data_IF_983553159224
#
_entry.id   IF_983553159224
#
_cell.length_a   1.000
_cell.length_b   1.000
_cell.length_c   1.000
_cell.angle_alpha   90.00
_cell.angle_beta   90.00
_cell.angle_gamma   90.00
#
_symmetry.space_group_name_H-M   'P 1'
#
loop_
_entity.id
_entity.type
_entity.pdbx_description
1 polymer ?
#
# COMPACT_ATOMS: atom_id res chain seq x y z
N UNK A 1 14.60 -8.31 54.55
CA UNK A 1 12.77 -8.15 53.79
C UNK A 1 12.47 -7.00 53.15
N UNK A 2 12.24 -5.95 53.35
CA UNK A 2 12.20 -4.50 53.24
C UNK A 2 13.23 -4.16 51.60
N UNK A 3 14.20 -4.32 51.78
CA UNK A 3 15.17 -4.22 50.42
C UNK A 3 14.11 -5.53 49.00
N UNK A 4 14.22 -6.41 49.22
CA UNK A 4 14.11 -7.52 48.37
C UNK A 4 12.36 -7.02 48.01
N UNK A 5 11.60 -6.61 48.78
CA UNK A 5 10.18 -6.55 48.32
C UNK A 5 10.42 -4.92 48.04
N UNK A 6 11.20 -3.91 47.72
CA UNK A 6 11.66 -2.88 47.22
C UNK A 6 12.49 -3.30 45.39
N UNK A 7 13.09 -4.21 45.62
CA UNK A 7 13.39 -4.29 44.17
C UNK A 7 12.80 -5.10 43.29
N UNK A 8 11.65 -6.27 43.69
CA UNK A 8 10.62 -6.49 43.19
C UNK A 8 9.45 -5.80 42.58
N UNK A 9 9.14 -4.92 43.50
CA UNK A 9 8.12 -3.56 43.14
C UNK A 9 9.01 -2.73 41.90
N UNK A 10 10.30 -2.46 41.99
CA UNK A 10 11.01 -1.78 40.65
C UNK A 10 11.05 -2.79 39.89
N UNK A 11 11.37 -4.16 39.86
CA UNK A 11 11.61 -5.27 38.49
C UNK A 11 9.88 -5.26 38.06
N UNK A 12 8.89 -5.24 38.68
CA UNK A 12 7.45 -5.41 38.29
C UNK A 12 6.74 -4.25 37.54
N UNK A 13 7.19 -2.77 38.00
CA UNK A 13 7.04 -1.62 37.49
C UNK A 13 7.90 -1.36 35.96
N UNK A 14 9.39 -1.76 35.45
CA UNK A 14 9.87 -1.51 34.86
C UNK A 14 9.73 -2.64 33.76
N UNK A 15 9.10 -3.85 34.44
CA UNK A 15 8.54 -4.49 33.33
C UNK A 15 7.26 -3.94 32.74
N UNK A 16 6.30 -3.61 33.79
CA UNK A 16 4.84 -2.82 32.92
C UNK A 16 5.44 -1.79 32.35
N UNK A 17 6.45 -1.10 32.37
CA UNK A 17 7.01 0.08 31.50
C UNK A 17 7.55 -0.41 30.41
N UNK A 18 7.83 -1.38 30.22
CA UNK A 18 8.62 -1.94 28.92
C UNK A 18 7.30 -2.96 28.08
N UNK A 19 6.47 -3.43 28.65
CA UNK A 19 4.81 -4.17 28.18
C UNK A 19 3.90 -3.02 27.74
N UNK A 20 4.62 -1.41 28.04
CA UNK A 20 3.11 -0.26 27.87
C UNK A 20 3.99 0.07 26.58
N UNK A 21 5.57 0.28 26.57
CA UNK A 21 6.03 0.58 25.70
C UNK A 21 5.93 -0.05 24.18
N UNK A 22 5.60 -1.52 24.38
CA UNK A 22 5.31 -2.46 23.01
C UNK A 22 4.06 -2.19 22.45
N UNK A 23 3.11 -1.45 23.19
CA UNK A 23 1.97 -1.03 22.31
C UNK A 23 1.84 0.37 21.76
N UNK A 24 2.88 0.89 22.00
CA UNK A 24 2.90 2.31 21.63
C UNK A 24 4.02 2.22 19.77
N UNK A 25 4.30 0.57 19.04
CA UNK A 25 5.23 0.43 18.40
C UNK A 25 3.96 -0.54 17.58
N UNK A 26 2.98 -0.30 17.48
CA UNK A 26 2.16 -0.68 16.37
C UNK A 26 1.31 0.87 15.78
N UNK A 27 2.08 2.06 15.75
CA UNK A 27 1.63 2.83 15.07
C UNK A 27 2.26 3.39 13.46
N UNK A 28 2.20 2.31 13.09
CA UNK A 28 2.89 2.36 11.47
C UNK A 28 1.50 1.55 10.61
N UNK A 29 1.09 2.10 9.82
CA UNK A 29 -0.15 1.11 8.80
C UNK A 29 0.60 -0.11 8.56
N UNK A 30 0.17 -1.13 8.54
CA UNK A 30 0.04 -2.39 8.34
C UNK A 30 -0.30 -1.79 6.78
N UNK A 31 0.40 -1.99 5.92
CA UNK A 31 0.29 -1.99 4.77
C UNK A 31 -1.10 -3.05 4.74
N UNK A 32 -1.96 -2.88 4.28
CA UNK A 32 -3.33 -3.81 3.85
C UNK A 32 -3.32 -4.46 2.99
N UNK A 33 -2.51 -3.97 1.91
CA UNK A 33 -2.32 -4.02 0.00
C UNK A 33 -1.24 -4.96 0.36
N UNK A 34 -1.30 -5.98 -0.78
CA UNK A 34 -0.38 -6.94 -0.68
C UNK A 34 -0.69 -8.02 -2.19
N UNK A 35 -1.59 -7.69 -2.56
CA UNK A 35 -2.25 -7.99 -3.71
C UNK A 35 -1.35 -9.00 -4.95
N UNK A 36 -0.06 -8.72 -5.20
CA UNK A 36 0.64 -9.48 -5.45
C UNK A 36 1.15 -10.47 -5.66
N UNK A 37 1.07 -11.17 -3.86
CA UNK A 37 1.07 -12.06 -3.55
C UNK A 37 0.47 -13.52 -3.64
N UNK A 38 -0.82 -13.31 -3.83
CA UNK A 38 -1.77 -14.36 -3.96
C UNK A 38 -2.86 -13.54 -5.46
N UNK A 39 -2.05 -12.93 -6.42
CA UNK A 39 -2.92 -12.58 -7.74
C UNK A 39 -1.56 -12.49 -8.89
N UNK A 40 -2.31 -13.32 -9.91
CA UNK A 40 -1.51 -13.67 -10.98
C UNK A 40 -1.75 -12.91 -11.93
N UNK A 41 -1.17 -12.51 -13.50
CA UNK A 41 -1.28 -12.38 -14.65
C UNK A 41 -1.79 -10.54 -14.46
N UNK A 42 -1.22 -9.75 -13.75
CA UNK A 42 -1.44 -8.81 -13.40
C UNK A 42 -1.10 -7.78 -14.58
N UNK A 43 -1.79 -7.21 -14.88
CA UNK A 43 -2.04 -6.12 -16.29
C UNK A 43 -2.74 -4.73 -16.17
N UNK A 44 -2.72 -3.37 -17.09
CA UNK A 44 -3.13 -2.75 -17.05
C UNK A 44 -3.47 -2.53 -18.22
N UNK A 45 -4.83 -1.62 -18.16
CA UNK A 45 -5.66 -1.29 -19.38
C UNK A 45 -6.07 0.34 -18.98
N UNK A 46 -5.35 1.15 -19.43
CA UNK A 46 -5.67 2.33 -19.25
C UNK A 46 -5.96 2.80 -17.75
N UNK A 47 -6.67 3.08 -16.69
CA UNK A 47 -6.43 3.00 -15.57
C UNK A 47 -7.11 2.14 -14.54
N UNK A 48 -7.43 0.52 -15.14
CA UNK A 48 -8.31 -0.48 -14.54
C UNK A 48 -6.98 -1.58 -14.03
N UNK A 49 -6.88 -1.53 -13.23
CA UNK A 49 -5.95 -2.97 -12.99
C UNK A 49 -6.64 -4.13 -12.85
N UNK A 50 -6.47 -5.20 -13.01
CA UNK A 50 -6.97 -6.42 -13.86
C UNK A 50 -5.41 -7.54 -13.48
N UNK A 51 -6.23 -8.51 -12.42
CA UNK A 51 -5.29 -9.36 -12.12
C UNK A 51 -6.30 -10.70 -11.86
N UNK A 52 -5.58 -11.81 -11.96
CA UNK A 52 -6.38 -13.38 -11.67
C UNK A 52 -6.08 -13.48 -10.11
N UNK A 53 -6.95 -13.59 -9.39
CA UNK A 53 -6.67 -13.58 -7.65
C UNK A 53 -7.48 -15.09 -6.69
N UNK A 54 -6.65 -15.10 -6.42
CA UNK A 54 -6.74 -16.25 -5.28
C UNK A 54 -7.67 -16.25 -4.03
N UNK A 55 -8.76 -17.25 -4.39
CA UNK A 55 -9.92 -17.51 -2.97
C UNK A 55 -9.28 -18.06 -2.06
N UNK A 56 -9.67 -17.88 -0.80
CA UNK A 56 -8.80 -18.62 0.37
C UNK A 56 -9.40 -20.15 -0.15
N UNK A 57 -10.66 -20.83 -0.48
CA UNK A 57 -10.63 -21.78 -1.72
C UNK A 57 -9.70 -22.89 -2.50
N UNK A 58 -9.03 -21.94 -2.91
CA UNK A 58 -7.86 -22.35 -3.84
C UNK A 58 -8.53 -22.34 -5.00
N UNK A 59 -9.74 -21.86 -5.33
CA UNK A 59 -9.61 -21.29 -6.95
C UNK A 59 -9.58 -20.08 -6.96
N UNK A 60 -9.19 -19.48 -8.46
CA UNK A 60 -9.05 -17.92 -8.55
C UNK A 60 -9.78 -17.20 -9.35
N UNK A 61 -10.29 -16.11 -9.29
CA UNK A 61 -11.02 -15.13 -9.88
C UNK A 61 -10.53 -14.12 -10.53
N UNK A 62 -11.28 -13.72 -12.04
CA UNK A 62 -10.90 -12.41 -12.50
C UNK A 62 -11.34 -11.24 -11.74
N UNK A 63 -10.34 -10.38 -11.46
CA UNK A 63 -10.70 -9.01 -11.02
C UNK A 63 -10.37 -8.11 -11.19
N UNK A 64 -10.53 -6.97 -10.75
CA UNK A 64 -10.76 -5.59 -11.33
C UNK A 64 -10.91 -4.24 -10.98
N UNK A 65 -9.63 -3.66 -10.74
CA UNK A 65 -10.14 -2.17 -9.51
C UNK A 65 -9.53 -0.96 -10.40
N UNK A 66 -10.45 0.10 -10.92
CA UNK A 66 -10.58 1.57 -11.34
C UNK A 66 -9.44 2.35 -10.71
N UNK A 67 -8.19 2.39 -10.97
CA UNK A 67 -7.00 3.01 -9.81
C UNK A 67 -7.65 4.45 -10.09
N UNK A 68 -8.41 5.10 -10.79
CA UNK A 68 -8.63 7.04 -10.74
C UNK A 68 -10.01 6.87 -9.55
N UNK A 69 -10.23 5.53 -8.96
CA UNK A 69 -10.92 5.53 -7.88
C UNK A 69 -9.67 6.02 -6.75
N UNK A 70 -9.32 5.82 -6.45
CA UNK A 70 -7.81 5.96 -5.36
C UNK A 70 -6.54 6.71 -5.72
N UNK A 71 -6.22 6.87 -6.82
CA UNK A 71 -5.09 7.57 -7.16
C UNK A 71 -5.28 9.08 -7.74
N UNK A 72 -4.37 9.81 -7.29
CA UNK A 72 -4.81 11.40 -7.92
C UNK A 72 -3.23 11.62 -8.20
N UNK A 73 -3.34 13.10 -8.75
CA UNK A 73 -2.07 13.73 -8.70
C UNK A 73 -1.83 15.07 -8.02
N UNK A 74 -0.88 15.45 -7.20
CA UNK A 74 -0.71 16.02 -6.19
C UNK A 74 0.70 16.65 -6.48
N UNK A 75 0.59 18.06 -7.63
CA UNK A 75 1.53 18.89 -8.52
C UNK A 75 2.57 17.78 -9.01
N UNK A 76 2.23 17.09 -10.07
CA UNK A 76 3.24 15.74 -10.87
C UNK A 76 3.36 14.51 -9.58
N UNK A 77 2.91 14.43 -8.95
CA UNK A 77 3.15 13.40 -7.84
C UNK A 77 1.51 12.24 -7.91
N UNK A 78 2.24 11.21 -8.12
CA UNK A 78 0.58 10.36 -7.54
C UNK A 78 0.67 9.86 -6.23
N UNK A 79 -0.70 9.78 -5.95
CA UNK A 79 -1.12 10.39 -4.44
C UNK A 79 -1.95 9.19 -4.60
N UNK A 80 -1.94 8.30 -3.24
CA UNK A 80 -3.04 7.34 -2.45
C UNK A 80 -4.02 8.75 -2.58
N UNK A 81 -5.69 8.11 -1.87
CA UNK A 81 -6.57 8.91 -1.36
C UNK A 81 -7.23 10.12 -2.52
N UNK A 82 -6.07 10.37 -3.22
CA UNK A 82 -6.97 11.52 -4.37
C UNK A 82 -7.65 10.67 -5.38
N UNK A 83 -8.19 11.81 -6.39
CA UNK A 83 -8.55 10.96 -7.91
C UNK A 83 -8.52 10.84 -9.13
N UNK A 84 -9.06 10.62 -10.00
CA UNK A 84 -8.67 10.72 -11.48
C UNK A 84 -7.17 11.33 -12.05
N UNK A 85 -6.33 10.41 -11.53
CA UNK A 85 -4.77 10.69 -12.19
C UNK A 85 -4.87 10.97 -13.57
N UNK A 86 -5.44 10.26 -14.17
CA UNK A 86 -5.52 10.12 -15.50
C UNK A 86 -5.69 10.66 -16.34
N UNK A 87 -6.45 11.69 -16.02
CA UNK A 87 -6.58 13.16 -16.63
C UNK A 87 -5.49 13.91 -16.47
N UNK A 88 -4.54 13.89 -15.70
CA UNK A 88 -3.54 15.01 -15.85
C UNK A 88 -2.18 13.92 -15.92
N UNK A 89 -2.01 12.52 -16.05
CA UNK A 89 -0.52 12.10 -16.24
C UNK A 89 -1.33 11.12 -17.56
N UNK A 90 0.63 11.04 -18.39
CA UNK A 90 0.46 10.27 -19.33
C UNK A 90 1.34 9.16 -19.37
N UNK A 91 1.77 8.47 -20.27
CA UNK A 91 2.93 7.24 -20.51
C UNK A 91 2.75 6.33 -19.20
N UNK A 92 1.18 6.70 -18.87
CA UNK A 92 0.77 5.63 -18.03
C UNK A 92 1.37 4.45 -17.76
N UNK A 93 1.85 3.12 -17.16
CA UNK A 93 2.50 1.79 -17.56
C UNK A 93 2.72 1.41 -15.72
N UNK A 94 2.27 0.04 -15.64
CA UNK A 94 2.49 -1.08 -14.94
C UNK A 94 4.16 -1.13 -15.34
N UNK A 95 4.86 -1.36 -13.79
CA UNK A 95 6.47 -1.92 -13.68
C UNK A 95 6.49 -2.39 -12.73
N UNK A 96 7.73 -3.16 -12.45
CA UNK A 96 8.09 -3.63 -11.02
C UNK A 96 9.87 -2.97 -10.42
N UNK A 97 9.13 -2.89 -9.13
CA UNK A 97 10.57 -2.29 -8.95
C UNK A 97 11.99 -2.77 -9.04
N UNK A 98 13.25 -3.15 -9.46
CA UNK A 98 14.11 -4.02 -9.42
C UNK A 98 14.72 -4.63 -8.59
N UNK A 99 14.75 -3.98 -7.13
CA UNK A 99 15.16 -4.00 -5.66
C UNK A 99 14.22 -5.37 -5.13
N UNK A 100 12.66 -5.05 -5.10
CA UNK A 100 11.64 -5.54 -4.46
C UNK A 100 11.13 -6.35 -5.08
N UNK A 101 10.66 -6.74 -6.76
CA UNK A 101 9.71 -6.98 -7.43
C UNK A 101 8.62 -6.45 -7.29
N UNK A 102 8.40 -5.81 -6.45
CA UNK A 102 7.55 -5.23 -6.22
C UNK A 102 6.26 -4.11 -7.58
N UNK A 103 5.01 -4.46 -7.60
CA UNK A 103 4.35 -3.79 -8.48
C UNK A 103 4.00 -2.37 -8.41
N UNK A 104 4.54 -1.22 -9.74
CA UNK A 104 4.31 0.18 -9.33
C UNK A 104 3.23 0.42 -10.56
N UNK A 105 3.02 1.60 -10.02
CA UNK A 105 2.45 2.41 -11.25
C UNK A 105 3.22 3.41 -11.50
N UNK A 106 3.71 3.65 -13.06
CA UNK A 106 4.69 4.55 -13.11
C UNK A 106 3.76 5.52 -13.81
N UNK A 107 3.72 6.73 -13.63
CA UNK A 107 3.48 7.79 -15.08
C UNK A 107 4.49 9.70 -14.97
N UNK A 108 4.15 9.84 -16.10
CA UNK A 108 4.75 11.31 -16.00
C UNK A 108 3.27 12.46 -15.40
N UNK A 109 3.26 12.65 -14.33
CA UNK A 109 2.19 13.68 -13.68
C UNK A 109 2.92 14.99 -14.35
N UNK A 110 1.27 16.11 -14.56
CA UNK A 110 1.37 17.30 -14.92
C UNK A 110 1.57 17.96 -13.43
N UNK A 111 2.22 19.30 -13.08
CA UNK A 111 2.69 20.07 -11.91
C UNK A 111 1.48 20.86 -12.31
N UNK A 112 1.30 21.52 -11.10
CA UNK A 112 0.25 22.88 -10.87
C UNK A 112 0.31 23.57 -11.64
N UNK A 113 1.80 24.17 -12.44
CA UNK A 113 2.00 25.28 -13.01
C UNK A 113 1.63 24.59 -14.71
N UNK A 114 1.00 23.81 -14.91
CA UNK A 114 0.74 23.64 -15.65
C UNK A 114 1.59 23.48 -16.93
N UNK A 115 2.57 23.72 -16.95
CA UNK A 115 3.76 23.57 -18.27
C UNK A 115 4.52 22.70 -17.76
N UNK A 116 4.73 21.92 -16.60
CA UNK A 116 5.96 21.14 -16.79
C UNK A 116 5.28 19.43 -16.21
N UNK A 117 5.68 18.54 -16.68
CA UNK A 117 5.39 16.85 -16.16
C UNK A 117 6.72 16.55 -15.37
N UNK A 118 6.84 15.65 -14.42
CA UNK A 118 7.50 15.11 -13.64
C UNK A 118 7.11 13.27 -13.84
N UNK A 119 8.22 12.83 -13.53
CA UNK A 119 8.41 11.29 -13.98
C UNK A 119 8.03 10.85 -12.24
N UNK A 120 6.86 9.99 -11.93
CA UNK A 120 6.48 9.34 -10.95
C UNK A 120 6.09 7.81 -10.41
N UNK A 121 6.45 7.32 -9.49
CA UNK A 121 6.06 6.27 -9.27
C UNK A 121 5.39 6.20 -8.09
N UNK A 122 4.28 5.04 -7.92
CA UNK A 122 3.14 4.55 -6.81
C UNK A 122 3.34 3.13 -6.68
N UNK A 123 3.38 2.69 -5.17
CA UNK A 123 3.94 1.02 -4.90
C UNK A 123 2.13 0.59 -5.16
N UNK A 124 1.60 -0.23 -5.91
CA UNK A 124 0.41 -0.46 -6.08
C UNK A 124 0.04 -1.53 -4.24
N UNK A 125 0.83 -2.61 -4.18
CA UNK A 125 1.19 -2.91 -2.85
C UNK A 125 0.85 -2.73 -1.54
N UNK A 126 0.97 -1.00 -1.64
CA UNK A 126 1.13 -0.45 -0.37
C UNK A 126 -0.77 0.04 0.25
N UNK A 127 -1.46 -0.77 -1.00
CA UNK A 127 -2.80 -0.07 -0.61
C UNK A 127 -3.83 -0.51 -1.16
N UNK A 128 -3.82 -1.97 -2.28
CA UNK A 128 -4.27 -2.88 -2.72
C UNK A 128 -4.26 -4.30 -2.29
N UNK A 129 -5.05 -4.68 -1.92
CA UNK A 129 -5.04 -5.84 -1.10
C UNK A 129 -5.94 -6.93 -2.17
N UNK A 130 -6.07 -8.09 -2.07
CA UNK A 130 -7.10 -9.40 -2.54
C UNK A 130 -7.57 -9.77 -1.30
N UNK A 131 -9.05 -9.61 -1.29
CA UNK A 131 -10.48 -9.88 -0.51
C UNK A 131 -10.71 -11.29 -1.19
N UNK A 132 -10.48 -12.66 -1.01
CA UNK A 132 -11.89 -13.67 -1.85
C UNK A 132 -11.64 -13.39 -3.16
N UNK A 133 -10.51 -13.44 -3.63
CA UNK A 133 -10.86 -13.23 -5.08
C UNK A 133 -10.81 -11.30 -5.64
N UNK A 134 -11.03 -10.55 -4.94
CA UNK A 134 -11.59 -9.45 -5.03
C UNK A 134 -10.40 -8.71 -4.63
N UNK A 135 -9.89 -7.44 -6.21
CA UNK A 135 -8.81 -6.46 -5.73
C UNK A 135 -9.42 -4.93 -5.03
N UNK A 136 -8.95 -5.23 -4.00
CA UNK A 136 -9.66 -4.02 -3.23
C UNK A 136 -9.00 -2.86 -2.52
N UNK A 137 -9.13 -1.36 -2.08
CA UNK A 137 -8.32 -0.78 -2.04
C UNK A 137 -8.53 -0.99 -0.21
N UNK A 138 -7.27 -0.57 0.40
CA UNK A 138 -7.54 -0.65 2.03
C UNK A 138 -6.49 0.32 2.52
#
# INVERSE_FOLDING_TARGET
MKKIKLLLKVAVAFLFAFLLSFNLMVKGAMATGEFSRTCEDIELKGSTLIANCDTSYGDDVDSSLNLDEFIGNLDGTLSWGDHNFSQTCRAVGLGQLLSTKAYILSAECERADQQSYISTDIVLDEHIANIEGTLTYE
#
